data_IF_030396438949
#
_entry.id   IF_030396438949
#
_cell.length_a   1.000
_cell.length_b   1.000
_cell.length_c   1.000
_cell.angle_alpha   90.00
_cell.angle_beta   90.00
_cell.angle_gamma   90.00
#
_symmetry.space_group_name_H-M   'P 1'
#
loop_
_entity.id
_entity.type
_entity.pdbx_description
1 polymer ?
#
# COMPACT_ATOMS: atom_id res chain seq x y z
N UNK A 1 -27.79 -10.19 -15.54
CA UNK A 1 -27.42 -9.33 -14.95
C UNK A 1 -26.13 -9.22 -15.40
N UNK A 2 -25.65 -7.29 -15.91
CA UNK A 2 -24.33 -7.03 -16.53
C UNK A 2 -23.27 -6.73 -14.89
N UNK A 3 -22.08 -7.68 -15.09
CA UNK A 3 -21.30 -7.26 -14.11
C UNK A 3 -20.70 -5.54 -14.39
N UNK A 4 -20.99 -4.67 -13.36
CA UNK A 4 -21.00 -3.69 -13.39
C UNK A 4 -18.86 -3.79 -13.53
N UNK A 5 -18.42 -3.64 -14.97
CA UNK A 5 -16.85 -3.28 -14.21
C UNK A 5 -16.50 -2.07 -13.47
N UNK A 6 -16.05 -2.14 -12.61
CA UNK A 6 -15.72 -0.69 -11.55
C UNK A 6 -14.27 -0.39 -12.48
N UNK A 7 -14.91 0.89 -12.49
CA UNK A 7 -13.31 1.23 -13.46
C UNK A 7 -12.25 1.40 -12.01
N UNK A 8 -10.98 0.93 -12.28
CA UNK A 8 -9.69 0.91 -11.80
C UNK A 8 -9.55 2.75 -11.70
N UNK A 9 -9.62 3.04 -10.30
CA UNK A 9 -8.99 4.39 -9.92
C UNK A 9 -7.62 4.28 -9.81
N UNK A 10 -7.17 5.44 -11.36
CA UNK A 10 -5.61 5.26 -11.91
C UNK A 10 -4.75 6.93 -11.08
N UNK A 11 -3.83 6.68 -9.99
CA UNK A 11 -2.96 7.68 -9.86
C UNK A 11 -2.07 7.85 -9.99
N UNK A 12 -1.65 8.76 -11.09
CA UNK A 12 0.38 9.00 -11.62
C UNK A 12 0.79 9.37 -10.70
N UNK A 13 2.00 9.15 -10.40
CA UNK A 13 2.79 9.36 -9.83
C UNK A 13 4.42 9.45 -10.10
N UNK A 14 4.76 11.34 -9.86
CA UNK A 14 6.01 11.43 -10.58
C UNK A 14 7.07 11.11 -9.71
N UNK A 15 8.32 10.58 -10.14
CA UNK A 15 9.61 10.38 -9.32
C UNK A 15 10.65 10.40 -10.27
N UNK A 16 12.00 10.69 -9.15
CA UNK A 16 13.14 11.15 -10.06
C UNK A 16 13.76 9.75 -10.90
N UNK A 17 14.21 9.95 -12.10
CA UNK A 17 14.80 8.67 -13.02
C UNK A 17 15.95 8.11 -11.84
N UNK A 18 16.67 8.58 -10.51
CA UNK A 18 17.50 7.71 -9.83
C UNK A 18 16.21 6.39 -9.08
N UNK A 19 15.50 7.46 -8.60
CA UNK A 19 14.63 6.62 -7.38
C UNK A 19 13.54 5.64 -8.15
N UNK A 20 13.47 5.60 -9.72
CA UNK A 20 12.74 4.60 -10.31
C UNK A 20 13.68 3.65 -10.99
N UNK A 21 14.88 3.86 -10.89
CA UNK A 21 16.04 2.79 -11.11
C UNK A 21 15.93 2.16 -9.90
N UNK A 22 15.76 2.57 -8.85
CA UNK A 22 16.27 1.50 -7.30
C UNK A 22 15.07 0.72 -7.29
N UNK A 23 13.95 1.56 -7.64
CA UNK A 23 12.44 0.62 -7.85
C UNK A 23 12.36 -0.23 -8.20
N UNK A 24 12.71 0.27 -9.78
CA UNK A 24 12.84 -1.21 -10.81
C UNK A 24 13.67 -2.73 -10.00
N UNK A 25 15.13 -2.51 -9.75
CA UNK A 25 16.11 -3.32 -9.15
C UNK A 25 15.29 -4.09 -8.23
N UNK A 26 14.96 -3.38 -6.85
CA UNK A 26 13.96 -4.29 -5.75
C UNK A 26 12.79 -4.69 -6.49
N UNK A 27 12.22 -4.37 -7.19
CA UNK A 27 11.30 -5.12 -8.16
C UNK A 27 11.63 -6.09 -8.63
N UNK A 28 12.67 -6.07 -9.43
CA UNK A 28 13.68 -7.39 -10.03
C UNK A 28 13.58 -8.11 -9.27
N UNK A 29 14.74 -7.99 -8.14
CA UNK A 29 15.35 -8.73 -7.37
C UNK A 29 14.50 -9.69 -6.61
N UNK A 30 13.06 -9.31 -6.54
CA UNK A 30 11.62 -9.86 -5.69
C UNK A 30 10.64 -10.12 -6.60
N UNK A 31 11.08 -10.73 -7.86
CA UNK A 31 10.21 -11.38 -8.55
C UNK A 31 9.00 -10.62 -8.75
N UNK A 32 8.70 -9.23 -8.66
CA UNK A 32 7.57 -8.41 -8.36
C UNK A 32 7.65 -6.95 -9.23
N UNK A 33 5.62 -7.23 -9.98
CA UNK A 33 5.91 -5.67 -10.59
C UNK A 33 5.92 -4.20 -9.62
N UNK A 34 6.44 -3.26 -9.84
CA UNK A 34 5.90 -2.03 -9.27
C UNK A 34 4.94 -1.64 -8.96
N UNK A 35 3.56 -2.19 -9.59
CA UNK A 35 2.30 -1.92 -9.26
C UNK A 35 1.92 -2.73 -8.07
N UNK A 36 2.53 -3.93 -7.91
CA UNK A 36 2.12 -5.07 -7.06
C UNK A 36 3.05 -4.72 -5.66
N UNK A 37 4.06 -4.13 -6.08
CA UNK A 37 5.12 -4.10 -4.41
C UNK A 37 4.42 -2.65 -4.17
N UNK A 38 4.03 -1.47 -5.14
CA UNK A 38 3.36 -0.06 -4.43
C UNK A 38 2.20 -0.10 -3.50
N UNK A 39 1.23 -1.64 -4.26
CA UNK A 39 -0.08 -1.57 -3.52
C UNK A 39 0.24 -2.06 -2.32
N UNK A 40 0.97 -3.30 -2.01
CA UNK A 40 1.84 -3.68 -0.71
C UNK A 40 1.78 -2.63 0.19
N UNK A 41 2.31 -2.10 -0.32
CA UNK A 41 3.00 -1.01 0.77
C UNK A 41 1.99 0.68 0.95
N UNK A 42 1.54 0.41 0.22
CA UNK A 42 -0.12 1.42 0.55
C UNK A 42 -1.17 0.75 1.65
N UNK A 43 -0.83 -0.44 1.50
CA UNK A 43 -2.09 -1.50 2.68
C UNK A 43 -1.73 -2.00 3.48
N UNK A 44 0.14 -1.59 3.36
CA UNK A 44 0.74 -1.61 5.14
C UNK A 44 0.63 -0.16 5.19
N UNK A 45 0.40 0.61 5.21
CA UNK A 45 0.16 1.99 5.71
C UNK A 45 -0.70 2.24 5.83
N UNK A 46 -1.81 1.79 5.25
CA UNK A 46 -3.43 2.13 5.64
C UNK A 46 -3.38 1.37 6.93
N UNK A 47 -2.72 0.07 6.74
CA UNK A 47 -3.32 -0.51 7.95
C UNK A 47 -2.45 -0.04 9.24
N UNK A 48 -1.53 0.62 8.88
CA UNK A 48 -0.59 1.20 10.16
C UNK A 48 -0.82 2.46 10.72
N UNK A 49 -1.87 3.16 9.86
CA UNK A 49 -2.44 4.87 10.42
C UNK A 49 -3.63 3.87 10.85
N UNK A 50 -4.68 3.22 10.48
CA UNK A 50 -5.61 2.16 10.88
C UNK A 50 -5.48 1.97 12.89
N UNK A 51 -3.99 1.57 12.87
CA UNK A 51 -3.58 0.95 14.14
C UNK A 51 -3.93 2.26 15.26
N UNK A 52 -2.54 3.20 14.31
CA UNK A 52 -1.96 4.31 15.03
C UNK A 52 -3.24 5.36 15.95
N UNK A 53 -4.66 5.09 14.63
CA UNK A 53 -6.16 6.18 15.13
C UNK A 53 -6.35 5.27 16.04
N UNK A 54 -6.39 3.41 15.95
CA UNK A 54 -7.06 3.18 16.81
C UNK A 54 -6.38 3.02 18.42
N UNK A 55 -5.28 2.77 18.80
CA UNK A 55 -4.56 3.65 19.87
C UNK A 55 -5.13 5.11 20.55
N UNK A 56 -4.83 5.79 19.66
CA UNK A 56 -5.32 7.29 19.84
C UNK A 56 -6.90 7.47 20.25
N UNK A 57 -7.94 6.79 19.52
CA UNK A 57 -8.98 6.76 20.08
C UNK A 57 -9.42 5.81 21.29
N UNK A 58 -8.43 5.08 21.80
CA UNK A 58 -8.44 3.65 22.81
C UNK A 58 -9.32 2.55 22.51
N UNK A 59 -9.05 2.72 21.83
CA UNK A 59 -10.05 1.67 20.85
C UNK A 59 -8.98 -0.10 20.50
N UNK A 60 -8.27 0.18 20.92
CA UNK A 60 -7.02 -1.22 21.13
C UNK A 60 -7.60 -1.34 22.37
N UNK A 61 -7.97 -2.66 22.08
CA UNK A 61 -8.65 -3.57 23.44
C UNK A 61 -7.43 -4.32 24.03
N UNK A 62 -6.94 -3.93 25.32
CA UNK A 62 -5.77 -4.86 25.90
C UNK A 62 -6.22 -6.27 26.52
N UNK A 63 -5.94 -6.88 25.60
CA UNK A 63 -5.86 -8.13 25.09
C UNK A 63 -5.14 -8.59 26.50
N UNK A 64 -4.84 -7.92 27.67
CA UNK A 64 -4.32 -8.82 29.05
C UNK A 64 -5.09 -8.38 30.19
N UNK A 65 -6.20 -8.85 30.82
CA UNK A 65 -6.46 -9.38 31.87
C UNK A 65 -8.12 -9.95 32.29
#
# INVERSE_FOLDING_TARGET
MAKQRKRPNIVSISMTPQTKAKLNKVCADRGMTIKASLGRLIDCFVALDRTEQAIVLGQVEAKHA
#
